data_IF_855099749986
#
_entry.id   IF_855099749986
#
_cell.length_a   1.000
_cell.length_b   1.000
_cell.length_c   1.000
_cell.angle_alpha   90.00
_cell.angle_beta   90.00
_cell.angle_gamma   90.00
#
_symmetry.space_group_name_H-M   'P 1'
#
loop_
_entity.id
_entity.type
_entity.pdbx_description
1 polymer ?
#
# COMPACT_ATOMS: atom_id res chain seq x y z
N UNK A 1 68.10 50.31 16.21
CA UNK A 1 67.27 49.68 15.31
C UNK A 1 66.23 48.53 16.00
N UNK A 2 65.40 49.16 17.22
CA UNK A 2 63.94 48.71 16.51
C UNK A 2 63.62 46.94 16.10
N UNK A 3 62.91 46.44 16.88
CA UNK A 3 62.00 45.42 16.69
C UNK A 3 62.47 43.72 16.84
N UNK A 4 62.07 43.14 16.95
CA UNK A 4 60.41 42.67 17.50
C UNK A 4 60.07 41.61 18.38
N UNK A 5 59.48 41.67 19.84
CA UNK A 5 59.00 40.93 20.47
C UNK A 5 57.91 39.89 19.80
N UNK A 6 57.98 39.17 19.11
CA UNK A 6 56.86 38.61 18.99
C UNK A 6 56.59 37.34 19.88
N UNK A 7 55.63 38.02 21.01
CA UNK A 7 54.75 37.30 21.99
C UNK A 7 53.63 36.11 21.02
N UNK A 8 54.29 34.74 21.46
CA UNK A 8 53.17 34.31 20.66
C UNK A 8 52.47 33.60 22.32
N UNK A 9 51.06 33.52 21.74
CA UNK A 9 49.61 33.79 22.32
C UNK A 9 49.53 32.27 21.90
N UNK A 10 49.94 31.60 23.10
CA UNK A 10 49.00 30.80 23.45
C UNK A 10 47.58 30.52 23.78
N UNK A 11 46.62 30.64 23.00
CA UNK A 11 45.42 30.22 22.85
C UNK A 11 45.10 28.98 23.97
N UNK A 12 44.72 28.81 24.71
CA UNK A 12 43.78 27.88 25.63
C UNK A 12 42.77 27.65 25.36
N UNK A 13 43.27 26.37 24.43
CA UNK A 13 41.82 25.87 23.80
C UNK A 13 41.36 24.81 24.95
N UNK A 14 40.46 25.55 25.49
CA UNK A 14 39.68 24.44 26.63
C UNK A 14 39.21 23.82 26.35
N UNK A 15 39.63 22.57 27.04
CA UNK A 15 39.12 21.33 26.57
C UNK A 15 38.27 21.09 27.54
N UNK A 16 37.07 19.78 26.50
CA UNK A 16 36.13 19.40 27.71
C UNK A 16 36.88 18.39 28.96
N UNK A 17 35.93 18.53 29.97
CA UNK A 17 36.45 17.41 31.02
C UNK A 17 35.57 16.19 30.89
N UNK A 18 36.67 14.89 31.52
CA UNK A 18 36.19 14.41 31.43
C UNK A 18 34.65 14.31 32.08
N UNK A 19 34.19 14.74 32.88
CA UNK A 19 33.11 14.73 34.01
C UNK A 19 31.79 15.25 33.11
N UNK A 20 32.35 16.33 32.18
CA UNK A 20 31.10 17.20 31.42
C UNK A 20 31.03 15.83 30.20
N UNK A 21 31.47 15.31 29.87
CA UNK A 21 31.35 14.45 28.86
C UNK A 21 30.21 13.05 29.31
N UNK A 22 30.53 12.79 30.78
CA UNK A 22 29.93 11.67 31.21
C UNK A 22 28.82 12.17 31.92
N UNK A 23 28.56 13.75 32.17
CA UNK A 23 27.34 13.66 32.30
C UNK A 23 25.95 14.08 30.84
N UNK A 24 26.78 14.51 29.68
CA UNK A 24 26.04 14.40 29.02
C UNK A 24 25.64 12.83 28.17
N UNK A 25 26.62 12.26 28.08
CA UNK A 25 26.00 10.20 27.89
C UNK A 25 24.57 9.98 28.59
N UNK A 26 24.73 10.18 29.93
CA UNK A 26 24.10 9.64 31.13
C UNK A 26 22.47 10.83 30.51
N UNK A 27 22.73 12.32 30.47
CA UNK A 27 21.02 12.47 30.24
C UNK A 27 21.22 12.29 28.76
N UNK A 28 21.97 11.66 27.67
CA UNK A 28 21.21 11.72 26.07
C UNK A 28 20.73 10.51 26.51
N UNK A 29 21.22 9.40 27.98
CA UNK A 29 20.78 8.04 27.82
C UNK A 29 19.43 8.04 28.08
N UNK A 30 19.13 9.57 29.31
CA UNK A 30 17.55 9.04 29.95
C UNK A 30 16.60 9.75 28.78
N UNK A 31 16.87 10.82 28.40
CA UNK A 31 16.40 11.39 27.60
C UNK A 31 15.97 10.26 26.31
N UNK A 32 16.53 9.56 25.35
CA UNK A 32 16.27 8.78 24.36
C UNK A 32 15.39 7.79 25.01
N UNK A 33 15.58 6.60 26.15
CA UNK A 33 14.75 5.98 26.55
C UNK A 33 13.00 6.85 26.38
N UNK A 34 13.15 7.87 27.36
CA UNK A 34 11.94 8.73 27.69
C UNK A 34 11.20 9.07 25.84
N UNK A 35 11.98 9.28 25.33
CA UNK A 35 11.18 9.57 23.59
C UNK A 35 11.15 8.07 22.86
N UNK A 36 11.88 7.10 23.41
CA UNK A 36 11.37 5.78 22.39
C UNK A 36 10.14 4.97 23.52
N UNK A 37 9.67 5.71 24.20
CA UNK A 37 8.54 5.17 25.62
C UNK A 37 7.17 6.34 24.77
N UNK A 38 7.36 7.15 24.37
CA UNK A 38 6.18 8.10 24.23
C UNK A 38 5.85 7.79 22.61
N UNK A 39 6.88 7.26 21.77
CA UNK A 39 6.52 6.89 19.95
C UNK A 39 6.35 5.68 19.96
N UNK A 40 4.95 4.71 19.24
CA UNK A 40 5.02 3.67 19.12
C UNK A 40 5.84 3.30 17.84
N UNK A 41 6.59 3.07 17.29
CA UNK A 41 7.82 2.86 16.32
C UNK A 41 7.31 1.85 15.51
N UNK A 42 6.72 0.92 15.39
CA UNK A 42 5.87 -0.22 14.84
C UNK A 42 4.71 0.57 14.30
N UNK A 43 4.00 1.24 14.69
CA UNK A 43 2.63 1.55 14.48
C UNK A 43 3.47 3.03 13.32
N UNK A 44 4.11 3.58 13.67
CA UNK A 44 4.83 4.26 12.32
C UNK A 44 4.92 3.70 10.89
N UNK A 45 5.46 2.61 11.40
CA UNK A 45 6.21 1.74 10.37
C UNK A 45 4.95 1.72 9.54
N UNK A 46 4.35 0.42 10.23
CA UNK A 46 2.50 0.42 9.68
C UNK A 46 2.29 1.32 8.94
N UNK A 47 1.54 2.21 9.28
CA UNK A 47 1.06 3.97 8.99
C UNK A 47 2.24 3.93 7.44
N UNK A 48 3.50 4.11 7.56
CA UNK A 48 3.93 4.44 6.49
C UNK A 48 4.06 3.08 5.43
N UNK A 49 3.82 2.08 5.86
CA UNK A 49 3.34 0.71 4.48
C UNK A 49 2.19 0.86 3.79
N UNK A 50 1.03 1.33 5.26
CA UNK A 50 -0.40 1.79 4.49
C UNK A 50 -0.65 2.91 3.67
N UNK A 51 -0.28 3.75 3.52
CA UNK A 51 0.24 4.96 3.11
C UNK A 51 0.92 5.05 1.34
N UNK A 52 2.07 4.28 1.72
CA UNK A 52 2.95 3.67 0.08
C UNK A 52 1.77 2.59 -0.55
N UNK A 53 0.80 1.61 0.67
CA UNK A 53 0.09 0.60 -0.76
C UNK A 53 -0.79 1.69 -1.17
N UNK A 54 -1.51 2.43 -0.50
CA UNK A 54 -2.56 3.25 -0.89
C UNK A 54 -2.15 4.07 -1.82
N UNK A 55 -0.81 4.61 -1.82
CA UNK A 55 -0.37 5.08 -3.54
C UNK A 55 0.17 4.43 -4.61
N UNK A 56 0.65 3.54 -4.11
CA UNK A 56 0.81 1.97 -5.37
C UNK A 56 -0.84 1.41 -6.24
N UNK A 57 -1.80 1.33 -4.70
CA UNK A 57 -3.31 1.24 -5.55
C UNK A 57 -3.53 2.53 -6.24
N UNK A 58 -3.17 3.19 -5.90
CA UNK A 58 -3.75 4.90 -7.10
C UNK A 58 -2.54 4.62 -8.51
N UNK A 59 -1.76 4.48 -8.41
CA UNK A 59 -0.41 4.39 -9.45
C UNK A 59 -0.82 3.18 -10.54
N UNK A 60 -1.56 1.74 -9.51
CA UNK A 60 -1.94 0.61 -10.57
C UNK A 60 -3.57 1.07 -11.31
N UNK A 61 -4.63 1.32 -10.62
CA UNK A 61 -5.60 2.20 -11.34
C UNK A 61 -5.24 2.75 -12.56
N UNK A 62 -4.45 3.92 -12.28
CA UNK A 62 -4.19 5.00 -13.38
C UNK A 62 -3.49 4.41 -14.39
N UNK A 63 -2.67 3.55 -14.81
CA UNK A 63 -2.21 2.51 -15.36
C UNK A 63 -2.87 1.82 -15.96
N UNK A 64 -3.60 1.03 -15.39
CA UNK A 64 -4.76 -0.10 -16.22
C UNK A 64 -5.56 0.84 -16.74
N UNK A 65 -5.81 2.51 -16.30
CA UNK A 65 -6.89 3.39 -16.99
C UNK A 65 -6.44 3.79 -18.73
N UNK A 66 -5.30 3.99 -18.40
CA UNK A 66 -3.68 4.44 -19.12
C UNK A 66 -4.04 3.06 -20.59
N UNK A 67 -3.86 2.51 -20.30
CA UNK A 67 -3.79 0.81 -20.63
C UNK A 67 -5.24 0.64 -21.48
N UNK A 68 -6.51 0.91 -21.30
CA UNK A 68 -7.48 0.64 -21.61
C UNK A 68 -7.62 1.92 -22.24
N UNK A 69 -7.47 2.98 -22.78
CA UNK A 69 -7.80 4.19 -23.26
C UNK A 69 -7.07 3.49 -24.17
N UNK A 70 -6.14 3.22 -24.76
CA UNK A 70 -5.35 2.98 -25.88
C UNK A 70 -5.50 1.33 -26.54
N UNK A 71 -5.75 0.50 -25.64
CA UNK A 71 -6.13 -0.80 -26.73
C UNK A 71 -7.58 -1.05 -26.48
N UNK A 72 -8.35 -0.52 -26.03
CA UNK A 72 -9.90 -1.09 -25.80
C UNK A 72 -10.30 -1.94 -25.01
N UNK A 73 -9.36 -2.52 -23.86
CA UNK A 73 -9.48 -4.07 -23.31
C UNK A 73 -8.70 -3.78 -22.18
N UNK A 74 -8.73 -4.39 -21.14
CA UNK A 74 -8.00 -4.42 -19.71
C UNK A 74 -6.98 -5.15 -20.07
N UNK A 75 -5.87 -5.11 -19.05
CA UNK A 75 -4.43 -5.82 -19.19
C UNK A 75 -4.61 -7.45 -19.00
N UNK A 76 -5.51 -7.86 -18.02
CA UNK A 76 -5.69 -8.99 -17.82
C UNK A 76 -6.07 -9.82 -19.14
N UNK A 77 -6.44 -9.22 -20.02
CA UNK A 77 -7.13 -10.11 -21.42
C UNK A 77 -5.73 -10.66 -22.23
N UNK A 78 -4.89 -11.25 -21.51
CA UNK A 78 -3.49 -11.84 -22.04
C UNK A 78 -3.30 -13.01 -22.87
N UNK A 79 -4.75 -13.55 -22.62
CA UNK A 79 -4.44 -14.88 -23.04
C UNK A 79 -5.95 -15.24 -24.40
N UNK A 80 -6.00 -15.38 -24.99
CA UNK A 80 -6.84 -15.94 -26.62
C UNK A 80 -8.38 -16.08 -26.18
N UNK A 81 -8.89 -15.62 -25.03
CA UNK A 81 -10.29 -15.74 -24.27
C UNK A 81 -11.04 -14.36 -24.76
N UNK A 82 -12.40 -14.67 -24.89
CA UNK A 82 -12.93 -13.76 -26.14
C UNK A 82 -12.87 -12.10 -25.36
N UNK A 83 -12.78 -11.40 -26.16
CA UNK A 83 -13.04 -9.99 -25.63
C UNK A 83 -13.56 -9.48 -24.53
N UNK A 84 -13.28 -10.01 -23.02
CA UNK A 84 -13.90 -8.97 -21.92
C UNK A 84 -13.71 -7.73 -21.70
N UNK A 85 -14.42 -7.22 -22.87
CA UNK A 85 -14.84 -6.03 -22.55
C UNK A 85 -15.55 -5.40 -20.86
N UNK A 86 -15.60 -6.67 -20.18
CA UNK A 86 -16.29 -6.87 -19.48
C UNK A 86 -15.35 -6.49 -18.18
N UNK A 87 -15.40 -5.63 -16.82
CA UNK A 87 -14.23 -5.30 -15.89
C UNK A 87 -14.37 -7.22 -15.08
N UNK A 88 -13.06 -7.44 -14.85
CA UNK A 88 -13.17 -8.80 -14.44
C UNK A 88 -12.57 -8.48 -12.28
N UNK A 89 -13.21 -8.81 -11.90
CA UNK A 89 -12.51 -8.62 -10.23
C UNK A 89 -11.14 -9.89 -10.19
N UNK A 90 -9.94 -9.42 -9.66
CA UNK A 90 -9.31 -9.66 -9.35
C UNK A 90 -8.75 -9.73 -8.02
N UNK A 91 -9.46 -10.52 -7.29
CA UNK A 91 -9.37 -10.94 -6.02
C UNK A 91 -7.77 -12.25 -5.62
N UNK A 92 -6.28 -11.70 -4.75
CA UNK A 92 -5.42 -12.01 -4.61
C UNK A 92 -5.94 -12.37 -2.91
N UNK A 93 -6.26 -13.31 -2.54
CA UNK A 93 -6.76 -13.43 -1.31
C UNK A 93 -5.35 -14.42 -0.43
N UNK A 94 -4.67 -13.93 0.33
CA UNK A 94 -3.34 -14.68 1.28
C UNK A 94 -4.43 -14.96 2.34
N UNK A 95 -4.90 -16.20 1.95
CA UNK A 95 -5.45 -16.86 2.78
C UNK A 95 -6.51 -16.88 3.15
N UNK A 96 -7.47 -18.47 2.35
CA UNK A 96 -8.61 -18.31 2.48
C UNK A 96 -9.23 -18.58 3.45
N UNK A 97 -10.45 -17.05 4.14
CA UNK A 97 -11.15 -16.80 5.04
C UNK A 97 -12.40 -15.90 4.70
N UNK A 98 -12.01 -15.31 3.38
CA UNK A 98 -13.51 -15.02 2.44
C UNK A 98 -14.48 -16.17 2.19
N UNK A 99 -15.00 -16.75 2.99
CA UNK A 99 -16.14 -17.72 2.35
C UNK A 99 -16.86 -17.72 1.31
N UNK A 100 -16.36 -17.32 0.07
CA UNK A 100 -17.04 -17.85 -0.81
C UNK A 100 -17.83 -19.20 -1.05
N UNK A 101 -18.85 -19.18 -0.34
CA UNK A 101 -19.76 -20.49 -0.25
C UNK A 101 -19.78 -20.97 -1.37
N UNK A 102 -18.75 -22.63 -1.42
CA UNK A 102 -18.42 -23.37 -1.61
C UNK A 102 -18.73 -22.93 -3.49
N UNK A 103 -17.62 -23.27 -3.82
CA UNK A 103 -17.03 -23.99 -4.93
C UNK A 103 -16.11 -23.48 -6.13
N UNK A 104 -15.09 -24.42 -6.21
CA UNK A 104 -14.46 -24.67 -7.85
C UNK A 104 -15.73 -24.25 -8.41
N UNK A 105 -15.98 -23.09 -9.31
CA UNK A 105 -17.21 -22.41 -9.86
C UNK A 105 -16.85 -20.94 -10.71
N UNK A 106 -16.63 -21.47 -11.96
CA UNK A 106 -17.09 -20.59 -12.94
C UNK A 106 -18.25 -19.74 -12.09
N UNK A 107 -18.46 -18.98 -11.75
CA UNK A 107 -19.73 -17.96 -11.91
C UNK A 107 -19.71 -16.92 -13.06
N UNK A 108 -20.21 -17.71 -14.06
CA UNK A 108 -20.91 -17.39 -15.55
C UNK A 108 -21.88 -16.74 -15.07
N UNK A 109 -21.99 -15.64 -14.61
CA UNK A 109 -23.76 -14.69 -14.62
C UNK A 109 -23.32 -13.49 -14.99
N UNK A 110 -23.27 -13.59 -16.29
CA UNK A 110 -23.71 -12.23 -17.07
C UNK A 110 -23.40 -11.35 -17.10
N UNK A 111 -22.05 -10.52 -15.77
CA UNK A 111 -22.02 -9.25 -15.57
C UNK A 111 -20.73 -9.29 -14.89
N UNK A 112 -19.77 -9.65 -14.66
CA UNK A 112 -18.32 -9.57 -14.43
C UNK A 112 -17.89 -11.35 -13.80
N UNK A 113 -16.53 -11.37 -14.49
CA UNK A 113 -15.96 -12.31 -13.92
C UNK A 113 -14.80 -12.46 -13.19
N UNK A 114 -15.03 -12.93 -11.70
CA UNK A 114 -14.26 -13.12 -11.11
C UNK A 114 -13.08 -14.30 -11.39
N UNK A 115 -11.60 -13.72 -11.65
CA UNK A 115 -10.67 -14.68 -11.88
C UNK A 115 -10.00 -14.90 -10.67
N UNK A 116 -9.43 -15.00 -10.21
CA UNK A 116 -8.17 -15.68 -9.23
C UNK A 116 -7.02 -15.68 -9.84
N UNK A 117 -5.97 -14.89 -10.15
CA UNK A 117 -4.68 -15.15 -10.80
C UNK A 117 -4.14 -15.51 -9.76
N UNK A 118 -3.82 -16.60 -9.53
CA UNK A 118 -2.64 -16.61 -8.53
C UNK A 118 -1.64 -15.68 -8.89
N UNK A 119 -1.19 -15.26 -9.91
CA UNK A 119 0.00 -14.96 -10.70
C UNK A 119 -0.29 -13.61 -11.14
N UNK A 120 0.44 -12.54 -10.99
CA UNK A 120 0.18 -11.23 -11.05
C UNK A 120 1.14 -10.89 -12.32
N UNK A 121 0.97 -11.79 -13.70
CA UNK A 121 1.68 -12.12 -14.88
C UNK A 121 0.85 -10.84 -16.27
N UNK A 122 -0.12 -10.63 -15.40
CA UNK A 122 -1.01 -9.97 -16.24
C UNK A 122 -0.20 -8.49 -15.98
N UNK A 123 0.10 -7.97 -15.43
CA UNK A 123 1.15 -6.55 -15.03
C UNK A 123 2.13 -6.47 -15.68
N UNK A 124 2.82 -7.25 -16.07
CA UNK A 124 3.67 -7.42 -16.87
C UNK A 124 3.27 -7.07 -18.21
N UNK A 125 2.36 -7.17 -18.61
CA UNK A 125 1.74 -6.31 -19.98
C UNK A 125 1.86 -4.52 -19.57
N UNK A 126 1.60 -4.64 -18.86
CA UNK A 126 1.75 -2.83 -18.27
C UNK A 126 3.05 -2.76 -18.60
N UNK A 127 3.70 -3.52 -18.18
CA UNK A 127 5.84 -3.17 -18.30
C UNK A 127 6.01 -2.91 -20.19
N UNK A 128 5.56 -4.37 -20.45
CA UNK A 128 5.75 -4.39 -22.05
C UNK A 128 5.02 -3.30 -22.74
N UNK A 129 4.08 -2.57 -22.21
CA UNK A 129 3.19 -1.45 -22.92
C UNK A 129 3.51 0.13 -22.73
N UNK A 130 5.12 -0.07 -21.66
CA UNK A 130 5.54 1.06 -20.89
C UNK A 130 4.43 2.22 -20.25
N UNK A 131 3.62 1.50 -19.22
CA UNK A 131 2.54 1.98 -19.08
C UNK A 131 3.35 2.21 -17.50
N UNK A 132 3.87 1.32 -16.89
CA UNK A 132 4.52 1.15 -15.55
C UNK A 132 6.14 0.78 -15.93
N UNK A 133 7.18 1.13 -14.71
CA UNK A 133 8.25 0.82 -14.98
C UNK A 133 8.63 -0.52 -13.89
N UNK A 134 9.17 -1.71 -14.76
CA UNK A 134 9.68 -2.85 -13.89
C UNK A 134 9.26 -3.15 -12.73
N UNK A 135 9.99 -1.76 -11.71
CA UNK A 135 10.52 -1.92 -10.36
C UNK A 135 9.18 -1.79 -9.72
N UNK A 136 8.19 -0.89 -10.27
CA UNK A 136 7.02 -0.56 -9.69
C UNK A 136 6.43 -2.04 -9.45
N UNK A 137 6.08 -2.71 -10.97
CA UNK A 137 5.70 -4.13 -11.09
C UNK A 137 5.92 -5.06 -9.94
N UNK A 138 7.56 -5.32 -9.99
CA UNK A 138 7.96 -6.68 -9.37
C UNK A 138 7.48 -6.14 -7.53
N UNK A 139 7.56 -4.73 -7.18
CA UNK A 139 6.89 -4.26 -6.12
C UNK A 139 5.54 -4.83 -5.57
N UNK A 140 5.04 -4.85 -6.57
CA UNK A 140 3.41 -5.25 -6.07
C UNK A 140 3.32 -6.81 -6.20
N UNK A 141 4.24 -7.61 -6.86
CA UNK A 141 4.55 -9.23 -7.19
C UNK A 141 4.88 -9.60 -5.85
N UNK A 142 5.75 -8.81 -5.54
CA UNK A 142 6.76 -9.32 -3.77
C UNK A 142 5.53 -9.27 -2.79
N UNK A 143 4.41 -7.75 -2.52
CA UNK A 143 3.78 -6.99 -1.62
C UNK A 143 2.60 -8.15 -1.52
N UNK A 144 1.70 -8.31 -2.65
CA UNK A 144 0.55 -9.00 -2.99
C UNK A 144 -0.19 -8.54 -2.27
N UNK A 145 -0.37 -7.64 -1.95
CA UNK A 145 -1.58 -6.68 -0.37
C UNK A 145 -2.72 -6.17 -1.10
N UNK A 146 -3.14 -5.82 -2.75
CA UNK A 146 -3.81 -5.34 -3.48
C UNK A 146 -4.88 -5.95 -4.21
N UNK A 147 -5.73 -5.82 -4.45
CA UNK A 147 -7.15 -6.60 -5.00
C UNK A 147 -7.77 -5.28 -5.93
N UNK A 148 -7.79 -6.04 -6.88
CA UNK A 148 -8.09 -4.85 -7.98
C UNK A 148 -9.88 -5.45 -8.43
N UNK A 149 -10.63 -4.62 -8.11
CA UNK A 149 -12.19 -5.06 -9.12
C UNK A 149 -12.69 -3.94 -9.97
N UNK A 150 -13.83 -4.36 -10.19
CA UNK A 150 -14.69 -3.10 -10.68
C UNK A 150 -16.30 -3.48 -10.76
N UNK A 151 -17.35 -2.82 -10.36
CA UNK A 151 -18.44 -3.37 -10.09
C UNK A 151 -18.85 -4.17 -11.63
N UNK A 152 -20.29 -4.34 -11.68
CA UNK A 152 -21.04 -4.97 -12.63
C UNK A 152 -21.58 -3.67 -13.44
N UNK A 153 -20.91 -3.13 -14.39
CA UNK A 153 -21.44 -1.90 -15.61
C UNK A 153 -20.69 -1.30 -16.48
N UNK A 154 -21.00 -0.99 -17.64
CA UNK A 154 -19.98 -0.48 -18.19
C UNK A 154 -19.35 0.56 -18.52
N UNK A 155 -19.45 1.84 -17.64
CA UNK A 155 -19.29 2.87 -16.60
C UNK A 155 -18.73 3.17 -15.43
N UNK A 156 -18.50 2.05 -14.64
CA UNK A 156 -18.17 1.81 -13.65
C UNK A 156 -17.05 2.19 -13.70
N UNK A 157 -16.60 2.77 -12.08
CA UNK A 157 -15.13 2.88 -11.72
C UNK A 157 -14.40 1.44 -11.15
N UNK A 158 -13.25 1.62 -11.88
CA UNK A 158 -12.26 0.30 -10.93
C UNK A 158 -11.65 0.44 -9.87
N UNK A 159 -11.59 -0.35 -8.98
CA UNK A 159 -11.31 0.06 -7.51
C UNK A 159 -10.06 -1.06 -7.00
N UNK A 160 -9.17 -0.43 -6.62
CA UNK A 160 -8.18 -0.97 -6.11
C UNK A 160 -8.21 -1.36 -4.12
N UNK A 161 -8.47 -2.29 -3.18
CA UNK A 161 -8.51 -2.52 -2.33
C UNK A 161 -7.41 -2.81 -1.64
N UNK A 162 -6.95 -2.53 -0.67
CA UNK A 162 -5.79 -3.24 0.11
C UNK A 162 -6.49 -3.83 1.98
N UNK A 163 -5.69 -4.69 2.65
CA UNK A 163 -6.00 -4.74 4.10
C UNK A 163 -5.08 -3.74 4.97
N UNK A 164 -5.47 -2.91 5.48
CA UNK A 164 -5.01 -2.11 6.37
C UNK A 164 -3.54 -2.74 7.49
N UNK A 165 -2.78 -2.35 7.86
CA UNK A 165 -2.02 -2.70 9.05
C UNK A 165 -1.55 -1.84 10.10
N UNK A 166 -1.90 -0.53 9.83
CA UNK A 166 -1.79 0.62 10.76
C UNK A 166 -3.05 0.57 11.93
N UNK A 167 -3.37 0.84 12.88
CA UNK A 167 -4.46 1.30 13.62
C UNK A 167 -5.39 2.29 13.40
N UNK A 168 -4.80 3.30 12.51
CA UNK A 168 -5.06 4.47 12.03
C UNK A 168 -5.91 3.94 10.20
N UNK A 169 -5.39 3.42 9.50
CA UNK A 169 -6.00 3.26 8.47
C UNK A 169 -7.18 1.53 8.79
N UNK A 170 -7.18 1.07 9.95
CA UNK A 170 -7.77 0.23 10.45
C UNK A 170 -9.04 0.92 10.85
N UNK A 171 -8.62 1.95 11.65
CA UNK A 171 -9.81 2.35 12.09
C UNK A 171 -11.04 3.61 11.00
N UNK A 172 -9.93 3.96 9.69
CA UNK A 172 -10.54 4.54 8.90
C UNK A 172 -11.49 3.22 7.87
N UNK A 173 -11.21 2.44 7.61
CA UNK A 173 -11.67 1.32 6.93
C UNK A 173 -13.37 0.62 7.64
N UNK A 174 -12.90 0.30 9.07
CA UNK A 174 -13.94 0.33 9.81
C UNK A 174 -15.62 1.60 9.84
N UNK A 175 -14.97 2.63 9.84
CA UNK A 175 -15.20 4.06 9.49
C UNK A 175 -16.30 3.83 8.64
N UNK A 176 -15.55 3.48 8.14
CA UNK A 176 -16.08 3.53 6.22
C UNK A 176 -17.11 2.67 6.25
N UNK A 177 -17.14 1.05 6.74
CA UNK A 177 -17.90 0.17 7.31
C UNK A 177 -19.24 0.79 7.36
N UNK A 178 -19.26 1.37 8.79
CA UNK A 178 -20.47 1.49 9.54
C UNK A 178 -20.90 2.77 9.03
N UNK A 179 -20.75 3.79 8.49
CA UNK A 179 -21.35 4.85 7.78
C UNK A 179 -21.96 4.68 6.75
N UNK A 180 -22.38 3.66 6.04
CA UNK A 180 -22.55 3.06 5.01
C UNK A 180 -22.46 3.67 3.70
N UNK A 181 -21.45 4.05 3.88
CA UNK A 181 -21.12 5.28 2.74
C UNK A 181 -19.86 4.05 1.89
N UNK A 182 -20.21 3.29 1.97
CA UNK A 182 -19.51 1.80 0.92
C UNK A 182 -20.43 0.82 0.74
N UNK A 183 -21.51 1.33 -0.15
CA UNK A 183 -21.66 -0.26 -1.22
C UNK A 183 -20.42 -0.52 -1.77
N UNK A 184 -20.16 -2.20 -1.96
CA UNK A 184 -19.53 -3.25 -2.00
C UNK A 184 -18.99 -2.60 -3.58
N UNK A 185 -18.00 -1.64 -3.56
CA UNK A 185 -17.32 -1.24 -4.84
C UNK A 185 -17.05 -2.22 -5.88
N UNK A 186 -16.82 -3.64 -5.13
CA UNK A 186 -16.41 -4.49 -6.62
C UNK A 186 -17.16 -5.44 -6.23
N UNK A 187 -18.03 -6.17 -7.20
CA UNK A 187 -18.81 -7.37 -7.32
C UNK A 187 -18.18 -8.41 -6.46
N UNK A 188 -19.25 -8.88 -5.67
CA UNK A 188 -18.79 -10.38 -5.10
C UNK A 188 -17.23 -10.21 -4.27
N UNK A 189 -17.00 -9.02 -3.51
CA UNK A 189 -15.99 -8.88 -2.57
C UNK A 189 -16.97 -8.05 -1.00
N UNK A 190 -16.72 -8.56 -0.27
CA UNK A 190 -17.70 -8.27 1.16
C UNK A 190 -15.98 -7.08 1.57
N UNK A 191 -16.47 -5.74 1.28
CA UNK A 191 -15.36 -4.94 1.78
C UNK A 191 -15.36 -4.48 3.60
N UNK A 192 -16.57 -5.10 3.44
CA UNK A 192 -16.95 -4.36 5.32
C UNK A 192 -17.23 -6.28 5.59
N UNK A 193 -17.05 -6.91 6.89
CA UNK A 193 -17.00 -7.75 7.11
C UNK A 193 -18.05 -7.20 8.54
N UNK A 194 -19.64 -7.52 7.50
CA UNK A 194 -20.92 -7.13 8.33
C UNK A 194 -21.12 -8.28 10.03
N UNK A 195 -20.11 -8.65 10.41
CA UNK A 195 -19.59 -9.94 11.26
C UNK A 195 -18.81 -9.76 12.60
N UNK A 196 -18.44 -8.28 12.56
CA UNK A 196 -17.21 -7.55 13.41
C UNK A 196 -16.21 -8.30 13.49
N UNK A 197 -15.35 -9.50 12.10
CA UNK A 197 -14.31 -9.82 11.75
C UNK A 197 -13.05 -8.47 11.67
N UNK A 198 -11.73 -8.91 11.77
CA UNK A 198 -10.97 -7.81 11.35
C UNK A 198 -10.45 -7.16 9.57
N UNK A 199 -11.16 -7.87 9.55
CA UNK A 199 -11.09 -7.68 7.82
C UNK A 199 -11.35 -6.51 6.85
N UNK A 200 -11.63 -5.95 6.98
CA UNK A 200 -12.33 -4.72 6.70
C UNK A 200 -10.95 -4.13 5.59
N UNK A 201 -11.97 -3.88 4.41
CA UNK A 201 -10.92 -3.27 3.31
C UNK A 201 -10.86 -1.25 2.83
N UNK A 202 -9.66 -0.86 2.64
CA UNK A 202 -9.86 0.40 2.04
C UNK A 202 -9.67 0.14 0.56
N UNK A 203 -10.75 0.60 0.42
CA UNK A 203 -10.57 0.81 -1.37
C UNK A 203 -10.58 2.09 -2.36
N UNK A 204 -9.82 2.07 -3.30
CA UNK A 204 -9.89 3.79 -3.99
C UNK A 204 -10.60 3.62 -4.97
N UNK A 205 -11.67 4.55 -5.49
CA UNK A 205 -11.38 4.67 -6.86
C UNK A 205 -10.58 4.74 -7.82
#
# INVERSE_FOLDING_TARGET
MKKLSKILSFTSKAGFTMIELLVVIAVIGVLAVAVLSSINPIEQINKGRDTRTRSDAAQLINAIDRYYAIHEKYPWNVTNAPDYTAPVALLDLPNAAIDFVGAASTLITEHGLAVTYTDWDWVDVLVSTSEVKEGFTNRLKDDNKLFIGKSAGYNETMYACFMPTSKAFVQEAEDNCTDGTTTTPIAGVAVCDIGGGTDDLICLP
#
